data_IF_527874342664
#
_entry.id   IF_527874342664
#
_cell.length_a   1.000
_cell.length_b   1.000
_cell.length_c   1.000
_cell.angle_alpha   90.00
_cell.angle_beta   90.00
_cell.angle_gamma   90.00
#
_symmetry.space_group_name_H-M   'P 1'
#
loop_
_entity.id
_entity.type
_entity.pdbx_description
1 polymer ?
#
# COMPACT_ATOMS: atom_id res chain seq x y z
N UNK A 1 12.77 -26.88 18.20
CA UNK A 1 13.04 -25.39 18.15
C UNK A 1 14.41 -24.20 18.08
N UNK A 2 14.47 -23.32 17.03
CA UNK A 2 15.46 -23.04 16.52
C UNK A 2 16.04 -22.39 17.53
N UNK A 3 15.68 -21.97 18.55
CA UNK A 3 16.40 -21.10 19.68
C UNK A 3 17.06 -22.39 21.12
N UNK A 4 17.44 -23.53 20.59
CA UNK A 4 18.17 -23.85 21.08
C UNK A 4 19.71 -24.10 20.37
N UNK A 5 19.95 -23.52 18.56
CA UNK A 5 20.54 -23.69 18.10
C UNK A 5 21.81 -22.89 18.28
N UNK A 6 21.60 -21.53 18.96
CA UNK A 6 22.22 -20.01 19.71
C UNK A 6 21.24 -19.30 20.26
N UNK A 7 21.14 -19.88 21.77
CA UNK A 7 20.27 -19.14 22.64
C UNK A 7 20.47 -17.49 22.82
N UNK A 8 21.82 -17.31 22.72
CA UNK A 8 22.52 -16.05 23.40
C UNK A 8 22.55 -15.06 22.28
N UNK A 9 23.24 -15.68 20.77
CA UNK A 9 23.43 -15.15 19.31
C UNK A 9 22.86 -15.39 18.27
N UNK A 10 21.57 -14.38 18.22
CA UNK A 10 20.54 -14.80 16.98
C UNK A 10 21.52 -14.75 15.93
N UNK A 11 21.95 -14.06 15.28
CA UNK A 11 22.81 -13.76 14.47
C UNK A 11 24.30 -15.19 13.61
N UNK A 12 24.04 -16.22 14.53
CA UNK A 12 24.61 -17.15 14.43
C UNK A 12 23.40 -18.93 14.03
N UNK A 13 22.46 -18.32 14.04
CA UNK A 13 21.27 -19.54 13.95
C UNK A 13 20.92 -19.60 12.48
N UNK A 14 20.86 -20.75 11.94
CA UNK A 14 20.37 -21.12 10.82
C UNK A 14 19.28 -20.53 10.50
N UNK A 15 18.43 -19.91 10.74
CA UNK A 15 16.45 -19.10 10.69
C UNK A 15 16.73 -18.67 11.96
N UNK A 16 15.75 -17.38 11.65
CA UNK A 16 15.31 -16.11 12.02
C UNK A 16 13.88 -16.31 11.37
N UNK A 17 13.12 -16.10 12.73
CA UNK A 17 12.21 -16.10 12.98
C UNK A 17 10.61 -14.85 13.88
N UNK A 18 12.20 -13.90 14.88
CA UNK A 18 11.49 -13.20 15.74
C UNK A 18 11.65 -11.96 15.32
N UNK A 19 10.50 -11.15 15.48
CA UNK A 19 10.52 -9.55 14.92
C UNK A 19 12.10 -8.75 15.36
N UNK A 20 12.07 -8.77 16.18
CA UNK A 20 13.04 -8.15 17.32
C UNK A 20 14.66 -8.41 16.55
N UNK A 21 14.84 -9.84 16.74
CA UNK A 21 16.05 -10.18 16.34
C UNK A 21 16.31 -9.99 14.35
N UNK A 22 15.14 -10.33 14.26
CA UNK A 22 15.57 -9.93 12.69
C UNK A 22 15.63 -8.18 12.10
N UNK A 23 15.48 -7.69 12.84
CA UNK A 23 15.25 -5.81 12.92
C UNK A 23 17.04 -5.90 13.56
N UNK A 24 17.33 -6.35 14.41
CA UNK A 24 18.49 -6.43 15.46
C UNK A 24 19.96 -6.81 14.11
N UNK A 25 19.59 -7.90 13.67
CA UNK A 25 20.23 -8.50 12.49
C UNK A 25 20.59 -7.53 11.10
N UNK A 26 19.62 -7.01 10.86
CA UNK A 26 19.69 -5.92 9.54
C UNK A 26 20.16 -4.32 9.76
N UNK A 27 19.63 -3.82 11.63
CA UNK A 27 20.00 -2.79 12.05
C UNK A 27 21.53 -2.70 12.34
N UNK A 28 21.91 -3.31 13.27
CA UNK A 28 23.35 -3.25 14.16
C UNK A 28 23.97 -4.69 13.12
N UNK A 29 24.15 -5.37 11.71
CA UNK A 29 24.63 -5.92 11.28
C UNK A 29 25.17 -6.86 11.78
N UNK A 30 24.61 -7.64 12.70
CA UNK A 30 25.17 -8.76 13.09
C UNK A 30 24.85 -9.94 12.60
N UNK A 31 24.76 -10.26 11.71
CA UNK A 31 24.63 -11.29 10.23
C UNK A 31 25.61 -12.17 10.24
N UNK A 32 25.67 -13.34 10.89
CA UNK A 32 26.83 -14.55 10.18
C UNK A 32 26.09 -14.78 9.09
N UNK A 33 27.58 -15.78 7.99
CA UNK A 33 26.87 -16.87 7.06
C UNK A 33 26.28 -17.90 7.63
N UNK A 34 26.07 -17.78 9.35
CA UNK A 34 25.54 -18.94 9.52
C UNK A 34 23.79 -18.80 9.31
N UNK A 35 23.14 -17.88 8.90
CA UNK A 35 21.94 -17.16 8.67
C UNK A 35 21.79 -17.69 7.37
N UNK A 36 20.90 -18.55 7.00
CA UNK A 36 20.77 -19.33 5.95
C UNK A 36 19.14 -18.34 5.20
N UNK A 37 18.93 -18.51 6.31
CA UNK A 37 16.89 -17.97 6.18
C UNK A 37 16.51 -16.82 6.82
N UNK A 38 15.60 -16.10 6.47
CA UNK A 38 15.21 -15.15 7.25
C UNK A 38 13.59 -15.10 6.97
N UNK A 39 12.34 -15.61 8.17
CA UNK A 39 10.97 -15.15 8.09
C UNK A 39 10.83 -14.41 8.91
N UNK A 40 9.79 -13.35 7.97
CA UNK A 40 9.42 -12.22 8.17
C UNK A 40 8.02 -12.62 8.57
N UNK A 41 6.92 -12.51 9.39
CA UNK A 41 5.57 -13.17 9.34
C UNK A 41 5.01 -11.25 9.55
N UNK A 42 4.97 -11.04 8.69
CA UNK A 42 4.50 -9.32 8.14
C UNK A 42 2.77 -9.29 8.82
N UNK A 43 1.98 -10.47 8.72
CA UNK A 43 0.56 -10.69 9.22
C UNK A 43 0.34 -10.30 10.51
N UNK A 44 2.01 -10.63 11.52
CA UNK A 44 1.93 -9.79 12.87
C UNK A 44 1.91 -8.38 13.09
N UNK A 45 2.61 -7.56 11.60
CA UNK A 45 2.61 -5.85 11.48
C UNK A 45 1.19 -5.58 12.41
N UNK A 46 1.26 -5.24 13.80
CA UNK A 46 0.11 -4.55 14.07
C UNK A 46 0.55 -3.19 13.93
N UNK A 47 -0.04 -2.30 12.71
CA UNK A 47 0.35 -0.60 12.87
C UNK A 47 -0.63 -0.79 14.02
N UNK A 48 -0.27 -0.31 15.07
CA UNK A 48 -0.71 0.27 15.97
C UNK A 48 -1.45 1.89 15.55
N UNK A 49 -2.42 2.45 16.42
CA UNK A 49 -2.60 3.54 15.67
C UNK A 49 -1.64 4.41 16.66
N UNK A 50 -0.86 5.35 15.85
CA UNK A 50 0.04 5.75 16.36
C UNK A 50 -0.50 6.93 15.61
N UNK A 51 -0.62 8.11 16.77
CA UNK A 51 -1.47 9.28 16.05
C UNK A 51 -0.55 10.22 15.81
N UNK A 52 0.97 10.12 15.70
CA UNK A 52 1.32 11.09 14.94
C UNK A 52 1.72 10.94 13.68
N UNK A 53 1.32 9.44 12.85
CA UNK A 53 1.84 8.89 11.59
C UNK A 53 1.01 9.54 10.54
N UNK A 54 1.46 10.12 10.09
CA UNK A 54 0.63 11.18 8.71
C UNK A 54 0.90 10.23 7.48
N UNK A 55 2.03 9.31 7.18
CA UNK A 55 2.71 8.83 6.30
C UNK A 55 2.84 7.82 6.04
N UNK A 56 2.37 7.02 5.47
CA UNK A 56 2.97 5.15 5.11
C UNK A 56 3.40 5.60 3.94
N UNK A 57 4.71 5.43 3.56
CA UNK A 57 5.37 5.01 2.52
C UNK A 57 6.07 3.84 2.04
N UNK A 58 5.80 2.62 1.73
CA UNK A 58 6.20 1.52 1.27
C UNK A 58 6.27 1.15 0.02
N UNK A 59 7.95 1.40 -0.41
CA UNK A 59 8.02 0.51 -2.02
C UNK A 59 7.96 -0.94 -2.04
N UNK A 60 7.16 -1.63 -2.93
CA UNK A 60 7.16 -3.08 -3.39
C UNK A 60 6.45 -3.51 -2.13
N UNK A 61 5.42 -3.17 -1.38
CA UNK A 61 4.57 -3.78 -0.39
C UNK A 61 3.87 -5.06 -0.94
N UNK A 62 4.56 -6.23 -0.31
CA UNK A 62 4.76 -7.20 -0.93
C UNK A 62 3.20 -8.32 -0.53
N UNK A 63 2.31 -7.43 0.26
CA UNK A 63 1.00 -8.69 0.27
C UNK A 63 -0.13 -7.77 -0.59
N UNK A 64 -1.27 -8.70 -0.46
CA UNK A 64 -2.29 -8.81 -1.46
C UNK A 64 -3.35 -7.53 -0.89
N UNK A 65 -2.99 -7.12 0.54
CA UNK A 65 -3.76 -6.03 0.97
C UNK A 65 -2.89 -5.62 2.01
N UNK A 66 -3.42 -4.25 2.91
CA UNK A 66 -3.29 -3.98 4.17
C UNK A 66 -3.73 -5.01 5.27
N UNK A 67 -3.32 -4.97 6.33
CA UNK A 67 -4.15 -5.90 7.90
C UNK A 67 -5.37 -5.10 8.01
N UNK A 68 -6.03 -5.96 8.08
CA UNK A 68 -7.65 -5.63 8.66
C UNK A 68 -6.97 -4.81 9.34
N UNK A 69 -6.75 -5.26 10.66
CA UNK A 69 -6.13 -3.76 11.55
C UNK A 69 -5.75 -2.46 11.41
N UNK A 70 -5.24 -2.63 10.22
CA UNK A 70 -5.27 -0.93 9.89
C UNK A 70 -5.75 -0.06 9.62
N UNK A 71 -5.36 1.10 10.82
CA UNK A 71 -6.29 2.27 11.26
C UNK A 71 -5.52 3.50 10.48
N UNK A 72 -6.02 4.02 9.56
CA UNK A 72 -5.94 4.96 8.81
C UNK A 72 -5.78 6.42 9.08
N UNK A 73 -6.55 6.61 10.30
CA UNK A 73 -7.62 7.80 10.57
C UNK A 73 -7.02 8.95 10.50
N UNK A 74 -5.39 8.92 11.19
CA UNK A 74 -4.13 9.99 11.23
C UNK A 74 -3.64 10.31 9.94
N UNK A 75 -3.81 9.17 8.77
CA UNK A 75 -3.04 8.96 7.78
C UNK A 75 -2.78 10.50 6.54
N UNK A 76 -2.42 11.38 6.37
CA UNK A 76 -2.29 11.93 5.35
C UNK A 76 -1.96 11.83 3.96
N UNK A 77 -1.27 10.77 4.06
CA UNK A 77 -0.56 10.41 2.80
C UNK A 77 -0.67 8.54 2.63
N UNK A 78 -1.09 8.20 1.92
CA UNK A 78 -0.66 6.72 1.25
C UNK A 78 0.42 6.40 0.34
N UNK A 79 1.12 6.13 0.18
CA UNK A 79 2.21 5.70 -0.98
C UNK A 79 3.02 4.54 -0.54
N UNK A 80 2.16 3.20 -1.88
CA UNK A 80 2.07 2.55 -1.90
C UNK A 80 3.07 1.79 -3.12
N UNK A 81 4.15 2.74 -4.09
CA UNK A 81 4.14 2.48 -5.41
C UNK A 81 4.68 0.70 -5.52
N UNK A 82 4.55 0.29 -7.08
CA UNK A 82 5.39 -1.11 -7.35
C UNK A 82 4.52 -1.94 -6.08
N UNK A 83 3.46 -2.17 -5.63
CA UNK A 83 2.86 -2.96 -4.66
C UNK A 83 2.22 -4.32 -5.26
N UNK A 84 2.05 -5.42 -4.55
CA UNK A 84 1.21 -6.35 -4.82
C UNK A 84 -0.14 -6.30 -4.64
N UNK A 85 -0.99 -5.28 -3.91
CA UNK A 85 -2.05 -5.08 -3.37
C UNK A 85 -2.79 -5.22 -4.94
N UNK A 86 -3.70 -6.08 -4.54
CA UNK A 86 -5.04 -6.36 -5.49
C UNK A 86 -6.43 -5.55 -4.78
N UNK A 87 -6.77 -5.17 -3.31
CA UNK A 87 -7.28 -4.09 -3.08
C UNK A 87 -6.56 -3.48 -1.57
N UNK A 88 -6.57 -2.24 -1.30
CA UNK A 88 -6.02 -1.60 -0.49
C UNK A 88 -6.14 -2.30 0.87
N UNK A 89 -7.47 -2.12 1.01
CA UNK A 89 -8.23 -2.54 2.13
C UNK A 89 -9.41 -3.39 2.17
N UNK A 90 -9.74 -4.09 3.18
CA UNK A 90 -11.27 -4.95 3.16
C UNK A 90 -12.21 -3.52 4.39
N UNK A 91 -13.41 -3.78 3.57
CA UNK A 91 -14.25 -2.64 4.21
C UNK A 91 -14.14 -1.18 4.51
N UNK A 92 -15.20 -0.80 5.36
CA UNK A 92 -15.24 1.08 5.30
C UNK A 92 -14.19 1.17 6.67
N UNK A 93 -12.92 2.42 6.10
CA UNK A 93 -11.79 3.03 6.76
C UNK A 93 -12.10 4.75 6.94
N UNK A 94 -11.82 4.89 8.31
CA UNK A 94 -12.13 6.60 8.60
C UNK A 94 -10.44 7.41 7.79
N UNK A 95 -10.98 7.87 7.11
CA UNK A 95 -9.85 8.72 5.91
C UNK A 95 -9.88 10.12 6.33
N UNK A 96 -10.30 10.49 7.34
CA UNK A 96 -11.34 11.98 7.40
C UNK A 96 -9.77 12.92 7.11
N UNK A 97 -8.09 12.48 7.15
CA UNK A 97 -7.30 13.36 7.41
C UNK A 97 -6.56 12.62 6.05
N UNK A 98 -6.61 12.26 5.01
CA UNK A 98 -6.42 11.43 4.20
C UNK A 98 -6.11 12.76 2.92
N UNK A 99 -5.18 13.00 2.44
CA UNK A 99 -4.98 14.24 1.21
C UNK A 99 -4.39 13.17 -0.09
N UNK A 100 -3.55 12.53 0.15
CA UNK A 100 -2.97 11.83 -1.11
C UNK A 100 -2.73 10.32 -0.97
N UNK A 101 -3.23 9.44 -2.33
CA UNK A 101 -3.37 8.12 -2.85
C UNK A 101 -2.31 8.36 -3.54
N UNK A 102 -0.87 7.27 -3.02
CA UNK A 102 -0.03 6.51 -4.77
C UNK A 102 -0.38 5.55 -4.42
N UNK A 103 -0.50 4.56 -5.92
CA UNK A 103 -0.51 2.87 -5.61
C UNK A 103 0.29 2.97 -7.00
N UNK A 104 1.13 3.57 -7.78
CA UNK A 104 1.71 3.34 -9.08
C UNK A 104 2.11 2.42 -9.24
N UNK A 105 1.93 1.63 -10.54
CA UNK A 105 2.86 0.29 -10.89
C UNK A 105 2.52 -1.02 -10.05
N UNK A 106 1.39 -0.44 -9.15
CA UNK A 106 0.04 -1.94 -8.54
C UNK A 106 -0.28 -2.55 -9.15
N UNK A 107 0.46 -3.78 -10.36
CA UNK A 107 0.11 -4.09 -11.19
C UNK A 107 -0.90 -5.16 -11.18
N UNK A 108 -1.38 -5.65 -9.76
CA UNK A 108 -1.84 -6.69 -9.63
C UNK A 108 -3.60 -5.66 -8.94
N UNK A 109 -3.49 -4.60 -8.86
CA UNK A 109 -5.04 -3.68 -8.11
C UNK A 109 -6.14 -3.83 -9.36
N UNK A 110 -7.16 -4.49 -8.98
CA UNK A 110 -8.23 -4.67 -9.70
C UNK A 110 -9.45 -3.90 -9.88
N UNK A 111 -9.29 -3.04 -8.34
CA UNK A 111 -10.02 -2.06 -7.86
C UNK A 111 -9.49 -1.14 -6.85
N UNK A 112 -10.25 0.18 -6.71
CA UNK A 112 -9.56 1.24 -5.70
C UNK A 112 -10.46 0.83 -5.09
N UNK A 113 -10.20 0.86 -3.86
CA UNK A 113 -10.15 0.81 -1.84
C UNK A 113 -12.01 1.88 -2.31
N UNK A 114 -12.93 1.52 -1.40
CA UNK A 114 -14.02 2.69 -0.97
C UNK A 114 -12.94 3.88 -0.23
N UNK A 115 -13.11 4.92 -1.08
CA UNK A 115 -12.33 6.23 -0.75
C UNK A 115 -14.24 7.24 -0.73
N UNK A 116 -14.90 6.91 -0.54
CA UNK A 116 -16.06 7.77 -0.12
C UNK A 116 -16.15 8.65 1.51
N UNK A 117 -14.99 7.96 1.98
CA UNK A 117 -14.95 8.11 3.50
C UNK A 117 -13.92 9.18 3.57
N UNK A 118 -13.28 9.53 2.51
CA UNK A 118 -12.15 10.55 2.28
C UNK A 118 -12.18 11.86 1.89
N UNK A 119 -13.10 12.75 2.74
CA UNK A 119 -14.02 14.18 2.28
C UNK A 119 -12.41 15.24 1.51
N UNK A 120 -10.87 14.83 2.43
CA UNK A 120 -10.25 15.67 2.10
C UNK A 120 -9.18 15.44 0.77
N UNK A 121 -9.17 13.73 0.45
CA UNK A 121 -8.55 13.54 -0.59
C UNK A 121 -8.46 14.72 -1.99
N UNK A 122 -7.04 14.80 -2.02
CA UNK A 122 -6.96 16.05 -3.45
C UNK A 122 -6.35 15.32 -4.34
N UNK A 123 -5.46 14.02 -4.35
CA UNK A 123 -4.59 13.38 -5.10
C UNK A 123 -4.99 11.76 -5.15
N UNK A 124 -4.69 11.51 -6.26
CA UNK A 124 -4.72 9.82 -6.42
C UNK A 124 -3.93 9.43 -7.75
N UNK A 125 -3.15 8.37 -7.67
CA UNK A 125 -1.69 8.15 -8.71
C UNK A 125 -2.05 6.94 -8.84
N UNK A 126 -1.96 6.11 -9.67
CA UNK A 126 -2.07 4.60 -10.16
C UNK A 126 -1.79 4.57 -11.57
N UNK A 127 -1.26 5.30 -11.92
CA UNK A 127 0.07 4.70 -13.12
C UNK A 127 0.47 3.71 -13.02
N UNK A 128 0.16 2.85 -14.20
CA UNK A 128 0.96 1.68 -15.04
C UNK A 128 0.21 0.28 -13.76
N UNK A 129 -1.18 0.76 -13.28
CA UNK A 129 -2.17 0.21 -12.50
C UNK A 129 -2.60 -1.09 -13.37
N UNK A 130 -2.15 -2.10 -14.20
CA UNK A 130 -2.75 -2.89 -15.77
C UNK A 130 -3.26 -3.63 -15.35
N UNK A 131 -4.16 -4.14 -13.99
CA UNK A 131 -5.27 -5.03 -13.63
C UNK A 131 -6.39 -4.21 -13.65
N UNK A 132 -6.30 -2.66 -13.41
CA UNK A 132 -7.63 -1.99 -13.47
C UNK A 132 -8.20 -1.75 -14.07
N UNK A 133 -9.24 -2.63 -14.22
CA UNK A 133 -10.90 -2.08 -15.36
C UNK A 133 -11.34 -1.50 -14.90
N UNK A 134 -11.71 -0.52 -14.20
CA UNK A 134 -12.63 0.19 -14.19
C UNK A 134 -12.38 1.37 -12.94
N UNK A 135 -12.63 2.73 -12.80
CA UNK A 135 -13.26 3.16 -11.73
C UNK A 135 -14.02 3.87 -11.12
N UNK A 136 -14.63 3.42 -10.14
CA UNK A 136 -15.65 3.77 -9.55
C UNK A 136 -16.31 5.12 -9.37
N UNK A 137 -17.54 4.95 -10.18
CA UNK A 137 -18.48 6.23 -9.56
C UNK A 137 -18.17 7.00 -8.03
N UNK A 138 -18.01 6.56 -7.18
CA UNK A 138 -18.12 6.87 -5.69
C UNK A 138 -17.00 8.08 -5.72
N UNK A 139 -16.07 8.05 -7.00
CA UNK A 139 -15.10 9.07 -6.75
C UNK A 139 -15.07 10.13 -6.79
N UNK A 140 -16.42 10.80 -7.61
CA UNK A 140 -17.52 11.96 -7.92
C UNK A 140 -17.78 12.62 -6.28
N UNK A 141 -17.87 11.78 -5.94
CA UNK A 141 -18.10 12.16 -4.53
C UNK A 141 -17.09 12.92 -3.64
N UNK A 142 -15.74 12.83 -4.20
CA UNK A 142 -14.79 13.53 -3.61
C UNK A 142 -14.64 14.94 -3.99
N UNK A 143 -14.69 15.94 -3.67
CA UNK A 143 -15.20 17.49 -3.58
C UNK A 143 -13.38 18.31 -4.03
N UNK A 144 -12.95 17.05 -3.11
CA UNK A 144 -11.41 17.96 -3.29
C UNK A 144 -10.51 17.45 -3.80
N UNK A 145 -10.87 16.58 -4.69
CA UNK A 145 -9.86 16.29 -5.76
C UNK A 145 -9.72 16.72 -6.73
N UNK A 146 -8.45 17.09 -6.99
CA UNK A 146 -7.82 18.02 -8.26
C UNK A 146 -7.13 17.22 -8.90
N UNK A 147 -6.40 15.78 -8.65
CA UNK A 147 -5.46 15.17 -9.83
C UNK A 147 -6.08 13.68 -9.45
N UNK A 148 -6.07 13.17 -10.88
CA UNK A 148 -6.02 11.73 -10.83
C UNK A 148 -5.15 11.33 -12.06
N UNK A 149 -4.11 10.41 -11.77
CA UNK A 149 -3.42 10.07 -12.84
C UNK A 149 -3.67 8.68 -12.79
N UNK A 150 -4.00 8.49 -14.39
CA UNK A 150 -4.22 6.81 -14.81
C UNK A 150 -3.42 6.27 -15.70
N UNK A 151 -2.09 7.32 -16.08
CA UNK A 151 -1.22 6.64 -17.26
C UNK A 151 -0.67 5.22 -17.57
N UNK A 152 -0.85 4.83 -18.23
CA UNK A 152 -0.41 3.67 -18.54
C UNK A 152 -1.45 2.51 -18.14
N UNK A 153 -2.58 2.98 -17.53
CA UNK A 153 -3.29 1.58 -17.14
C UNK A 153 -4.47 1.02 -18.39
N UNK A 154 -3.56 0.21 -19.05
CA UNK A 154 -3.58 -0.37 -20.40
C UNK A 154 -5.15 -1.46 -20.50
N UNK A 155 -5.37 -1.60 -19.05
CA UNK A 155 -6.47 -2.58 -19.51
C UNK A 155 -8.17 -1.53 -18.76
N UNK A 156 -7.81 -0.23 -18.24
CA UNK A 156 -9.20 0.40 -17.81
C UNK A 156 -10.01 0.61 -19.15
N UNK A 157 -11.00 0.31 -18.67
CA UNK A 157 -12.08 0.61 -19.62
C UNK A 157 -13.27 1.57 -19.31
N UNK A 158 -13.53 1.68 -18.12
CA UNK A 158 -14.12 2.88 -17.98
C UNK A 158 -14.01 3.71 -16.69
N UNK A 159 -14.27 4.97 -16.79
CA UNK A 159 -14.05 6.12 -16.03
C UNK A 159 -15.82 7.13 -15.46
N UNK A 160 -15.74 7.23 -14.40
CA UNK A 160 -17.08 7.98 -14.42
C UNK A 160 -17.16 9.18 -15.50
N UNK A 161 -18.12 9.28 -16.39
CA UNK A 161 -18.37 10.36 -17.24
C UNK A 161 -18.47 11.80 -16.70
N UNK A 162 -18.66 11.95 -15.05
CA UNK A 162 -18.86 13.78 -14.14
C UNK A 162 -17.88 13.99 -13.12
N UNK A 163 -16.53 13.60 -13.41
CA UNK A 163 -15.35 14.05 -12.83
C UNK A 163 -15.46 15.69 -12.94
N UNK A 164 -14.77 15.90 -11.62
CA UNK A 164 -14.19 17.78 -11.79
C UNK A 164 -13.26 17.69 -11.41
N UNK A 165 -11.86 17.46 -12.41
CA UNK A 165 -10.73 17.68 -11.73
C UNK A 165 -10.02 18.69 -13.12
N UNK A 166 -8.85 19.20 -12.35
CA UNK A 166 -8.32 19.85 -12.71
C UNK A 166 -6.92 19.32 -13.54
N UNK A 167 -6.89 18.00 -13.16
CA UNK A 167 -5.61 17.06 -13.91
C UNK A 167 -6.26 15.70 -13.98
N UNK A 168 -6.40 15.70 -15.53
CA UNK A 168 -7.17 13.81 -15.40
C UNK A 168 -5.69 13.75 -16.34
N UNK A 169 -4.71 12.64 -16.19
CA UNK A 169 -3.89 11.91 -16.89
C UNK A 169 -4.79 10.31 -17.30
N UNK A 170 -4.67 10.45 -18.50
CA UNK A 170 -4.88 9.04 -19.31
C UNK A 170 -4.40 8.52 -20.54
N UNK A 171 -3.11 9.15 -20.49
CA UNK A 171 -2.34 8.39 -21.46
C UNK A 171 -1.76 6.95 -21.61
N UNK A 172 -2.09 6.36 -22.35
CA UNK A 172 -1.56 4.88 -22.52
C UNK A 172 -2.50 3.72 -21.87
N UNK A 173 -3.51 4.59 -21.69
CA UNK A 173 -4.92 3.67 -21.14
C UNK A 173 -5.50 2.95 -22.48
N UNK A 174 -5.05 2.01 -23.07
CA UNK A 174 -5.11 2.04 -24.85
C UNK A 174 -6.98 1.14 -24.68
N UNK A 175 -7.39 0.76 -23.70
CA UNK A 175 -8.81 0.32 -24.01
C UNK A 175 -9.58 1.22 -23.32
N UNK A 176 -9.64 2.56 -23.05
CA UNK A 176 -10.78 3.54 -22.68
C UNK A 176 -11.14 3.89 -23.76
N UNK A 177 -12.55 3.58 -24.25
CA UNK A 177 -13.48 4.37 -24.97
C UNK A 177 -14.33 5.06 -24.54
#
# INVERSE_FOLDING_TARGET
>A
MVRQESPDMPGDRSRLWIKEEIIKMFIDDIGTSAVEGIFLDMSKLKFEANPKLSLLHWEHYPLDSLPQSFDPKNLVEINLPNSCVKQLWKGEKSLEKLKKLRLSFSYNLTELPRISSAPNLEYIDLEGCNSLVSISQSICRLKKLVFLNLKDCSNLKHIPSTLRLEVLNIAGCSKLH
#
